data_IF_360509484472
#
_entry.id   IF_360509484472
#
_cell.length_a   1.000
_cell.length_b   1.000
_cell.length_c   1.000
_cell.angle_alpha   90.00
_cell.angle_beta   90.00
_cell.angle_gamma   90.00
#
_symmetry.space_group_name_H-M   'P 1'
#
loop_
_entity.id
_entity.type
_entity.pdbx_description
1 polymer ?
#
# COMPACT_ATOMS: atom_id res chain seq x y z
N UNK A 1 10.69 -26.15 -10.56
CA UNK A 1 11.70 -24.81 -10.44
C UNK A 1 12.24 -24.76 -12.12
N UNK A 2 11.47 -24.05 -12.63
CA UNK A 2 11.74 -24.21 -14.01
C UNK A 2 12.42 -23.35 -14.46
N UNK A 3 13.37 -23.35 -15.41
CA UNK A 3 14.34 -22.15 -16.09
C UNK A 3 13.92 -21.14 -16.41
N UNK A 4 12.80 -20.45 -16.47
CA UNK A 4 11.99 -19.52 -16.64
C UNK A 4 11.82 -18.32 -15.10
N UNK A 5 11.86 -19.11 -13.81
CA UNK A 5 11.80 -18.25 -12.92
C UNK A 5 13.33 -18.02 -12.87
N UNK A 6 14.44 -18.64 -13.32
CA UNK A 6 15.84 -18.37 -12.67
C UNK A 6 15.66 -17.20 -14.05
N UNK A 7 15.54 -16.94 -14.91
CA UNK A 7 15.66 -16.09 -16.20
C UNK A 7 14.80 -15.04 -15.76
N UNK A 8 13.97 -14.65 -15.10
CA UNK A 8 13.29 -13.08 -14.49
C UNK A 8 14.37 -12.75 -13.20
N UNK A 9 14.46 -13.88 -12.24
CA UNK A 9 15.36 -13.62 -11.21
C UNK A 9 16.74 -12.94 -12.02
N UNK A 10 17.31 -13.49 -12.48
CA UNK A 10 18.48 -13.23 -13.18
C UNK A 10 18.90 -11.91 -13.66
N UNK A 11 17.86 -11.52 -14.63
CA UNK A 11 17.29 -9.76 -15.41
C UNK A 11 17.19 -8.96 -14.58
N UNK A 12 16.88 -9.06 -12.85
CA UNK A 12 16.57 -7.87 -12.38
C UNK A 12 17.88 -7.66 -11.42
N UNK A 13 18.89 -8.18 -11.15
CA UNK A 13 19.86 -7.93 -10.13
C UNK A 13 21.26 -7.04 -10.58
N UNK A 14 21.51 -6.51 -11.43
CA UNK A 14 22.76 -6.27 -11.95
C UNK A 14 22.42 -4.59 -12.23
N UNK A 15 21.94 -3.61 -11.47
CA UNK A 15 21.85 -2.44 -11.82
C UNK A 15 20.72 -1.40 -11.29
N UNK A 16 19.83 -2.43 -10.51
CA UNK A 16 18.58 -2.19 -10.44
C UNK A 16 18.98 -1.61 -8.92
N UNK A 17 18.76 0.29 -8.95
CA UNK A 17 19.02 0.95 -7.71
C UNK A 17 17.50 1.29 -6.89
N UNK A 18 16.87 0.45 -5.85
CA UNK A 18 15.98 0.81 -5.21
C UNK A 18 15.69 2.41 -5.17
N UNK A 19 16.90 3.38 -4.76
CA UNK A 19 16.46 4.90 -4.71
C UNK A 19 16.60 5.78 -5.73
N UNK A 20 17.04 4.87 -6.95
CA UNK A 20 16.56 5.73 -8.21
C UNK A 20 15.48 5.62 -8.70
N UNK A 21 14.81 4.34 -8.49
CA UNK A 21 13.85 3.84 -9.05
C UNK A 21 12.70 4.50 -8.45
N UNK A 22 12.79 4.64 -7.43
CA UNK A 22 11.97 5.05 -6.08
C UNK A 22 12.57 6.26 -5.13
N UNK A 23 12.51 7.52 -5.55
CA UNK A 23 13.38 8.46 -5.44
C UNK A 23 12.69 8.97 -3.62
N UNK A 24 11.13 9.15 -3.76
CA UNK A 24 10.06 9.81 -2.53
C UNK A 24 10.16 8.99 -1.88
N UNK A 25 10.31 7.38 -2.11
CA UNK A 25 10.49 6.60 -1.15
C UNK A 25 11.84 6.36 -0.36
N UNK A 26 12.53 6.50 -0.81
CA UNK A 26 14.45 6.81 -0.32
C UNK A 26 14.28 8.00 0.55
N UNK A 27 13.26 9.19 0.39
CA UNK A 27 13.84 10.17 0.90
C UNK A 27 12.83 9.33 2.50
N UNK A 28 12.31 8.41 2.47
CA UNK A 28 11.63 8.09 3.50
C UNK A 28 12.51 6.96 4.50
N UNK A 29 13.32 6.55 3.77
CA UNK A 29 14.30 5.22 4.02
C UNK A 29 13.27 3.92 3.91
N UNK A 30 12.37 4.07 2.75
CA UNK A 30 11.75 3.05 2.42
C UNK A 30 11.76 2.28 1.24
N UNK A 31 12.74 2.62 0.01
CA UNK A 31 12.71 2.07 -1.43
C UNK A 31 13.21 1.09 -1.06
N UNK A 32 13.99 0.08 -0.26
CA UNK A 32 14.16 -0.97 -0.36
C UNK A 32 13.04 -1.98 0.38
N UNK A 33 11.67 -1.81 0.71
CA UNK A 33 10.42 -2.35 1.26
C UNK A 33 9.39 -2.28 -0.31
N UNK A 34 10.09 -1.14 -1.22
CA UNK A 34 9.22 -1.08 -2.78
C UNK A 34 10.05 -2.19 -3.22
N UNK A 35 10.87 -2.55 -2.98
CA UNK A 35 11.74 -3.49 -3.67
C UNK A 35 11.54 -4.63 -3.54
N UNK A 36 10.68 -5.08 -1.91
CA UNK A 36 10.56 -6.07 -1.81
C UNK A 36 9.31 -6.43 -2.46
N UNK A 37 8.32 -5.70 -2.47
CA UNK A 37 6.69 -5.59 -2.73
C UNK A 37 7.04 -5.71 -4.12
N UNK A 38 7.95 -5.26 -4.81
CA UNK A 38 7.74 -5.16 -6.35
C UNK A 38 8.37 -6.79 -7.01
N UNK A 39 9.07 -7.61 -6.44
CA UNK A 39 9.58 -9.18 -6.78
C UNK A 39 8.50 -9.99 -6.29
N UNK A 40 7.83 -9.40 -5.39
CA UNK A 40 6.62 -10.54 -5.20
C UNK A 40 4.83 -10.47 -5.38
N UNK A 41 4.83 -8.73 -6.09
CA UNK A 41 3.65 -8.40 -6.59
C UNK A 41 3.08 -9.45 -7.46
N UNK A 42 3.67 -10.07 -8.28
CA UNK A 42 3.02 -10.64 -9.37
C UNK A 42 3.16 -12.14 -8.92
N UNK A 43 3.51 -12.63 -7.99
CA UNK A 43 3.37 -14.01 -7.32
C UNK A 43 1.98 -13.88 -6.52
N UNK A 44 1.92 -12.77 -5.67
CA UNK A 44 1.03 -12.32 -4.98
C UNK A 44 -0.37 -12.78 -5.30
N UNK A 45 -0.28 -11.70 -6.38
CA UNK A 45 -1.33 -11.73 -7.10
C UNK A 45 -2.05 -12.88 -7.89
N UNK A 46 -1.13 -13.89 -8.47
CA UNK A 46 -1.52 -15.12 -9.04
C UNK A 46 -2.25 -16.18 -7.94
N UNK A 47 -1.33 -16.37 -6.88
CA UNK A 47 -1.71 -16.81 -5.47
C UNK A 47 -2.56 -16.33 -4.33
N UNK A 48 -3.05 -15.33 -4.69
CA UNK A 48 -3.96 -14.49 -4.03
C UNK A 48 -3.75 -14.41 -2.32
N UNK A 49 -2.05 -14.44 -2.24
CA UNK A 49 -1.64 -13.99 -1.17
C UNK A 49 -1.70 -12.98 -0.50
N UNK A 50 -1.77 -12.58 1.10
CA UNK A 50 -1.92 -11.52 1.87
C UNK A 50 -0.97 -10.73 1.87
N UNK A 51 -0.71 -9.65 1.49
CA UNK A 51 0.13 -8.71 1.52
C UNK A 51 0.53 -8.07 2.78
N UNK A 52 0.35 -8.96 3.81
CA UNK A 52 -0.16 -8.34 5.52
C UNK A 52 1.41 -8.23 6.08
N UNK A 53 2.23 -8.60 5.44
CA UNK A 53 3.53 -8.12 6.62
C UNK A 53 4.29 -7.03 5.92
N UNK A 54 4.46 -6.92 4.18
CA UNK A 54 4.81 -5.67 4.05
C UNK A 54 4.31 -4.55 3.94
N UNK A 55 2.65 -4.96 4.43
CA UNK A 55 1.88 -3.60 4.79
C UNK A 55 2.60 -3.31 7.05
N UNK A 56 2.64 -4.52 7.61
CA UNK A 56 3.79 -4.12 8.82
C UNK A 56 4.99 -3.73 8.51
N UNK A 57 5.63 -3.90 7.73
CA UNK A 57 6.57 -3.11 7.42
C UNK A 57 6.56 -1.83 6.73
N UNK A 58 5.94 -1.44 6.00
CA UNK A 58 5.45 0.19 6.09
C UNK A 58 4.66 0.88 7.20
N UNK A 59 3.94 -0.02 8.02
CA UNK A 59 3.63 0.82 9.31
C UNK A 59 4.70 0.80 10.01
N UNK A 60 5.84 -0.33 10.47
CA UNK A 60 6.42 0.21 11.12
C UNK A 60 7.73 1.44 10.76
N UNK A 61 7.62 1.36 9.55
CA UNK A 61 8.81 2.80 9.01
C UNK A 61 8.04 3.96 9.09
N UNK A 62 6.68 4.14 9.66
CA UNK A 62 5.97 5.25 9.74
C UNK A 62 5.40 5.71 8.32
N UNK A 63 4.76 5.52 7.70
CA UNK A 63 4.03 4.91 6.55
C UNK A 63 3.02 6.18 6.60
N UNK A 64 2.30 5.30 7.36
CA UNK A 64 0.57 6.12 7.61
C UNK A 64 0.49 7.36 8.38
N UNK A 65 1.47 7.80 9.34
CA UNK A 65 1.68 8.91 9.98
C UNK A 65 2.36 10.41 8.45
N UNK A 66 2.99 10.39 7.63
CA UNK A 66 3.45 10.60 6.59
C UNK A 66 2.72 12.27 6.14
N UNK A 67 1.65 12.30 6.53
CA UNK A 67 1.03 13.10 6.21
C UNK A 67 0.43 14.26 7.58
N UNK A 68 0.55 13.64 8.46
CA UNK A 68 0.38 14.44 10.31
C UNK A 68 1.37 15.16 9.77
N UNK A 69 1.21 16.57 10.61
CA UNK A 69 2.12 17.31 11.22
C UNK A 69 3.43 16.99 11.72
N UNK A 70 4.53 17.08 11.81
CA UNK A 70 5.13 16.82 12.77
C UNK A 70 4.94 17.27 14.52
N UNK A 71 4.17 17.74 14.66
CA UNK A 71 3.35 18.33 15.94
C UNK A 71 3.00 17.52 16.33
N UNK A 72 2.06 16.29 15.63
CA UNK A 72 1.26 15.25 16.09
C UNK A 72 1.92 13.65 15.66
N UNK A 73 3.37 13.72 15.41
CA UNK A 73 3.81 12.56 15.53
C UNK A 73 4.20 11.96 14.04
N UNK A 74 4.14 12.99 13.03
CA UNK A 74 4.26 12.60 11.47
C UNK A 74 5.17 13.67 10.60
N UNK A 75 5.57 13.23 9.90
CA UNK A 75 6.78 13.72 8.67
C UNK A 75 5.70 15.04 7.63
N UNK A 76 4.78 15.47 8.30
CA UNK A 76 4.34 17.08 7.24
C UNK A 76 4.75 16.77 6.38
N UNK A 77 4.31 16.07 5.50
CA UNK A 77 4.60 16.40 3.70
C UNK A 77 3.78 16.89 3.42
N UNK A 78 3.60 17.62 2.32
CA UNK A 78 2.51 17.97 1.25
C UNK A 78 2.05 17.23 0.64
N UNK A 79 1.03 17.65 0.56
CA UNK A 79 -0.47 16.58 -0.55
C UNK A 79 0.45 16.13 -1.75
N UNK A 80 1.11 16.90 -2.46
CA UNK A 80 1.92 16.61 -4.20
C UNK A 80 2.99 15.62 -3.69
N UNK A 81 3.83 16.02 -2.50
CA UNK A 81 4.53 14.46 -2.31
C UNK A 81 3.87 13.46 -1.94
N UNK A 82 2.89 13.14 -1.35
CA UNK A 82 1.92 12.23 -0.73
C UNK A 82 1.61 11.27 -2.00
N UNK A 83 0.67 11.86 -3.12
CA UNK A 83 0.55 11.39 -4.40
C UNK A 83 1.83 11.04 -4.90
N UNK A 84 3.08 11.73 -4.77
CA UNK A 84 4.12 11.08 -5.48
C UNK A 84 4.48 9.73 -4.93
N UNK A 85 4.69 9.41 -3.80
CA UNK A 85 4.79 8.50 -3.26
C UNK A 85 3.70 7.04 -3.32
N UNK A 86 2.60 7.64 -3.53
CA UNK A 86 1.47 6.66 -4.02
C UNK A 86 1.70 6.25 -4.90
N UNK A 87 2.18 7.08 -6.20
CA UNK A 87 2.72 6.66 -7.45
C UNK A 87 3.57 5.49 -7.44
N UNK A 88 4.77 5.96 -6.46
CA UNK A 88 6.04 5.03 -6.41
C UNK A 88 5.60 3.79 -5.90
N UNK A 89 4.73 3.77 -4.87
CA UNK A 89 4.23 2.58 -4.56
C UNK A 89 3.46 1.82 -4.92
N UNK A 90 2.80 2.33 -6.29
CA UNK A 90 1.51 1.99 -7.14
C UNK A 90 2.37 1.32 -7.91
N UNK A 91 3.67 1.70 -8.38
CA UNK A 91 4.43 0.98 -9.03
C UNK A 91 5.44 -0.15 -8.97
N UNK A 92 5.58 -0.10 -7.74
CA UNK A 92 5.75 -1.36 -6.68
C UNK A 92 4.94 -2.56 -6.38
N UNK A 93 3.69 -2.19 -6.26
CA UNK A 93 2.42 -2.82 -6.10
C UNK A 93 1.11 -2.21 -5.78
N UNK A 94 0.40 -2.37 -7.10
CA UNK A 94 -1.05 -1.50 -7.29
C UNK A 94 -1.71 -1.78 -6.04
N UNK A 95 -2.02 -3.36 -5.81
CA UNK A 95 -2.72 -4.04 -4.83
C UNK A 95 -2.10 -3.27 -3.35
N UNK A 96 -1.28 -3.37 -3.24
CA UNK A 96 -0.71 -2.67 -1.38
C UNK A 96 -1.44 -0.97 -1.59
N UNK A 97 -0.87 0.05 -2.77
CA UNK A 97 -0.89 1.03 -2.92
C UNK A 97 -2.85 1.32 -3.10
N UNK A 98 -3.57 0.51 -3.74
CA UNK A 98 -4.58 0.74 -3.47
C UNK A 98 -5.23 0.66 -2.24
N UNK A 99 -5.05 -0.68 -0.97
CA UNK A 99 -5.64 -0.88 0.14
C UNK A 99 -4.91 0.31 1.16
N UNK A 100 -3.61 1.18 0.82
CA UNK A 100 -3.53 2.39 1.72
C UNK A 100 -4.00 3.68 1.42
N UNK A 101 -4.92 3.69 0.23
CA UNK A 101 -5.58 4.62 -0.37
C UNK A 101 -6.70 5.28 0.51
N UNK A 102 -7.11 4.16 1.06
CA UNK A 102 -8.49 4.77 2.18
C UNK A 102 -7.71 5.17 3.52
N UNK A 103 -6.62 4.88 3.52
CA UNK A 103 -5.95 5.53 5.23
C UNK A 103 -5.73 6.75 4.74
N UNK A 104 -5.27 7.08 3.71
CA UNK A 104 -4.61 8.26 3.42
C UNK A 104 -5.56 9.41 3.22
N UNK A 105 -7.14 8.72 2.37
CA UNK A 105 -8.08 9.69 2.44
C UNK A 105 -8.86 10.09 4.11
N UNK A 106 -8.73 9.04 4.89
CA UNK A 106 -9.10 9.20 6.21
C UNK A 106 -8.21 10.61 6.78
N UNK A 107 -6.80 10.18 6.36
CA UNK A 107 -5.68 11.07 7.17
C UNK A 107 -6.57 12.98 7.37
N UNK A 108 -6.41 12.77 5.32
CA UNK A 108 -6.76 14.16 4.89
C UNK A 108 -7.77 14.61 5.72
N UNK A 109 -9.49 14.13 5.55
CA UNK A 109 -10.20 14.29 6.20
C UNK A 109 -10.11 14.66 7.48
N UNK A 110 -9.67 14.10 8.90
CA UNK A 110 -9.48 14.11 9.63
C UNK A 110 -8.64 15.44 10.07
N UNK A 111 -7.28 15.57 9.22
CA UNK A 111 -6.87 17.07 9.23
C UNK A 111 -7.48 18.52 9.17
N UNK A 112 -8.55 17.70 8.26
CA UNK A 112 -9.48 18.88 7.27
C UNK A 112 -10.34 19.29 8.64
N UNK A 113 -11.25 18.24 9.41
CA UNK A 113 -12.05 18.48 10.39
C UNK A 113 -11.92 19.32 11.80
N UNK A 114 -13.45 20.49 12.22
CA UNK A 114 -13.36 20.70 12.98
C UNK A 114 -12.51 19.92 14.23
N UNK A 115 -11.86 20.74 15.05
CA UNK A 115 -11.13 20.67 16.32
C UNK A 115 -12.36 19.41 17.40
N UNK A 116 -13.21 19.54 17.58
CA UNK A 116 -14.26 18.71 18.56
C UNK A 116 -14.68 17.34 17.42
N UNK A 117 -14.34 17.41 15.93
CA UNK A 117 -14.43 16.07 15.31
C UNK A 117 -14.11 14.68 15.99
N UNK A 118 -15.24 13.44 16.25
CA UNK A 118 -14.80 12.44 16.11
C UNK A 118 -13.46 11.99 15.18
N UNK A 119 -13.40 12.29 13.94
CA UNK A 119 -12.25 11.62 13.93
C UNK A 119 -10.59 12.56 14.02
N UNK A 120 -10.84 13.24 14.09
CA UNK A 120 -9.50 13.78 14.91
C UNK A 120 -9.15 13.00 16.04
N UNK A 121 -9.74 12.43 16.80
CA UNK A 121 -9.02 11.22 17.83
C UNK A 121 -8.31 10.26 17.19
N UNK A 122 -8.24 10.17 15.81
CA UNK A 122 -7.89 8.88 15.37
C UNK A 122 -6.35 9.36 14.86
N UNK A 123 -6.55 10.60 14.75
CA UNK A 123 -4.76 11.27 14.41
C UNK A 123 -3.68 10.70 15.70
N UNK A 124 -4.31 10.26 16.81
CA UNK A 124 -3.20 10.40 17.23
C UNK A 124 -2.72 8.38 17.57
N UNK A 125 -3.98 7.42 16.90
CA UNK A 125 -3.68 6.17 16.58
C UNK A 125 -2.35 6.06 15.56
N UNK A 126 -2.48 7.24 14.23
CA UNK A 126 -2.21 7.05 12.81
C UNK A 126 -0.52 7.38 13.44
N UNK A 127 -0.39 8.32 14.29
CA UNK A 127 1.21 8.96 14.74
C UNK A 127 1.47 7.49 15.50
N UNK A 128 0.56 6.26 16.25
CA UNK A 128 1.24 5.38 16.77
C UNK A 128 1.88 4.15 15.34
N UNK A 129 1.48 4.59 14.47
CA UNK A 129 1.47 3.80 13.25
C UNK A 129 0.09 2.50 12.92
N UNK A 130 -0.88 3.09 13.34
CA UNK A 130 -2.45 2.54 12.75
C UNK A 130 -2.59 2.71 11.69
N UNK A 131 -3.09 1.64 10.97
CA UNK A 131 -3.69 1.98 9.42
C UNK A 131 -5.09 2.06 9.89
N UNK A 132 -6.30 2.78 9.19
CA UNK A 132 -7.47 3.38 8.69
C UNK A 132 -8.01 2.82 8.06
N UNK A 133 -9.33 2.56 7.71
CA UNK A 133 -9.62 1.69 6.87
C UNK A 133 -9.25 1.11 5.70
N UNK A 134 -8.09 0.27 5.98
CA UNK A 134 -7.51 -1.14 5.30
C UNK A 134 -7.97 -2.56 5.63
N UNK A 135 -8.17 -3.41 4.75
CA UNK A 135 -8.84 -4.67 4.88
C UNK A 135 -7.74 -5.59 5.95
N UNK A 136 -6.74 -4.58 6.53
CA UNK A 136 -5.64 -5.80 7.19
C UNK A 136 -5.76 -5.44 8.64
N UNK A 137 -6.74 -4.75 9.08
CA UNK A 137 -6.69 -4.10 10.61
C UNK A 137 -6.83 -5.63 11.24
N UNK A 138 -6.51 -6.59 11.20
CA UNK A 138 -6.33 -7.76 12.39
C UNK A 138 -5.70 -7.74 13.35
N UNK A 139 -4.74 -6.77 13.26
CA UNK A 139 -3.73 -6.68 14.54
C UNK A 139 -4.38 -5.28 15.47
N UNK A 140 -4.30 -4.28 15.04
CA UNK A 140 -5.02 -3.35 16.37
C UNK A 140 -5.99 -2.34 16.55
N UNK A 141 -7.35 -2.64 14.81
CA UNK A 141 -8.60 -1.70 15.19
C UNK A 141 -9.90 -2.36 14.77
N UNK A 142 -10.93 -1.62 15.12
CA UNK A 142 -11.96 -1.95 15.12
C UNK A 142 -12.48 -2.22 13.47
N UNK A 143 -12.84 -3.66 13.14
CA UNK A 143 -13.52 -3.74 11.83
C UNK A 143 -14.71 -3.16 11.19
N UNK A 144 -14.04 -2.42 10.08
CA UNK A 144 -15.22 -1.66 9.25
C UNK A 144 -14.98 -2.72 8.20
N UNK A 145 -16.39 -3.43 7.41
CA UNK A 145 -16.30 -3.66 6.48
C UNK A 145 -15.64 -5.13 6.18
N UNK A 146 -16.08 -6.83 6.45
CA UNK A 146 -15.94 -7.61 5.93
C UNK A 146 -17.19 -7.30 4.38
N UNK A 147 -16.67 -7.03 3.22
CA UNK A 147 -17.33 -8.16 2.06
C UNK A 147 -16.39 -8.96 1.54
N UNK A 148 -16.86 -10.10 1.86
CA UNK A 148 -16.87 -11.30 1.41
C UNK A 148 -17.18 -11.14 0.00
N UNK A 149 -16.44 -10.94 -1.37
CA UNK A 149 -16.47 -11.02 -2.56
C UNK A 149 -16.23 -12.35 -3.02
N UNK A 150 -17.31 -13.16 -2.92
CA UNK A 150 -17.32 -14.42 -3.80
C UNK A 150 -17.47 -14.11 -5.29
N UNK A 151 -15.92 -13.94 -6.10
CA UNK A 151 -15.88 -13.77 -7.27
C UNK A 151 -16.23 -15.09 -7.55
N UNK A 152 -17.45 -15.48 -8.61
CA UNK A 152 -18.47 -16.87 -9.31
C UNK A 152 -17.54 -16.13 -11.36
N UNK A 153 -16.20 -16.77 -11.26
CA UNK A 153 -15.87 -16.33 -12.48
C UNK A 153 -17.19 -17.72 -13.61
N UNK A 154 -17.97 -17.30 -13.74
CA UNK A 154 -19.18 -17.70 -14.84
C UNK A 154 -18.09 -17.93 -16.51
N UNK A 155 -17.55 -18.88 -16.58
CA UNK A 155 -17.29 -19.39 -17.88
C UNK A 155 -18.23 -19.41 -19.11
N UNK A 156 -18.48 -18.00 -19.52
CA UNK A 156 -19.05 -17.68 -20.81
C UNK A 156 -18.15 -18.36 -22.13
N UNK A 157 -18.45 -19.83 -22.15
CA UNK A 157 -18.33 -20.67 -23.38
C UNK A 157 -19.33 -19.36 -24.29
N UNK A 158 -18.56 -18.62 -24.84
CA UNK A 158 -19.13 -17.71 -25.93
C UNK A 158 -18.41 -18.39 -27.28
N UNK A 159 -19.40 -19.41 -28.29
CA UNK A 159 -18.97 -19.63 -29.09
C UNK A 159 -19.47 -18.51 -30.36
N UNK A 160 -18.69 -17.42 -30.36
CA UNK A 160 -19.25 -16.88 -32.06
C UNK A 160 -18.69 -17.71 -32.93
N UNK A 161 -19.76 -18.29 -33.13
CA UNK A 161 -20.38 -19.12 -34.30
C UNK A 161 -20.51 -17.92 -35.42
N UNK A 162 -19.73 -17.75 -36.41
CA UNK A 162 -20.24 -16.34 -37.43
C UNK A 162 -21.04 -17.29 -38.49
N UNK A 163 -22.21 -16.72 -38.98
CA UNK A 163 -22.92 -16.24 -40.02
C UNK A 163 -23.76 -15.11 -40.05
#
# INVERSE_FOLDING_TARGET
MTALDDLIRIAADEGFDPARRWPVAADFGVAHILSDLARQAAHRDAMRESPADDVRRLQQAGVPALRLPTELGGRGIPLTQLFAFAAELADADPSVAHALRNHFWFVEQALRSAPDSPRRAYLARVADGDLIGGSFGELHTSKAGNTEVTLRQALRSSSWDSR
#
